data_IF_566869844786
#
_entry.id   IF_566869844786
#
_cell.length_a   1.000
_cell.length_b   1.000
_cell.length_c   1.000
_cell.angle_alpha   90.00
_cell.angle_beta   90.00
_cell.angle_gamma   90.00
#
_symmetry.space_group_name_H-M   'P 1'
#
loop_
_entity.id
_entity.type
_entity.pdbx_description
1 polymer ?
#
# COMPACT_ATOMS: atom_id res chain seq x y z
N UNK A 1 7.25 -5.25 31.32
CA UNK A 1 7.24 -5.18 29.68
C UNK A 1 5.85 -5.55 29.44
N UNK A 2 5.58 -4.48 28.36
CA UNK A 2 4.29 -4.28 27.72
C UNK A 2 4.47 -5.55 26.50
N UNK A 3 3.76 -6.72 26.50
CA UNK A 3 3.76 -7.53 25.19
C UNK A 3 3.48 -6.71 23.81
N UNK A 4 4.59 -7.23 22.86
CA UNK A 4 4.69 -6.32 21.92
C UNK A 4 3.34 -6.91 20.88
N UNK A 5 2.33 -6.28 20.75
CA UNK A 5 0.86 -6.76 20.39
C UNK A 5 1.27 -7.38 19.04
N UNK A 6 0.35 -8.77 19.19
CA UNK A 6 0.12 -9.66 18.28
C UNK A 6 -0.39 -8.52 17.12
N UNK A 7 0.30 -8.49 15.88
CA UNK A 7 -0.51 -7.24 14.99
C UNK A 7 -1.91 -8.51 14.24
N UNK A 8 -3.05 -7.93 14.37
CA UNK A 8 -4.39 -8.54 13.94
C UNK A 8 -4.01 -9.15 12.54
N UNK A 9 -4.07 -10.18 12.43
CA UNK A 9 -3.47 -10.73 11.02
C UNK A 9 -4.75 -10.36 9.94
N UNK A 10 -5.80 -9.47 10.04
CA UNK A 10 -6.96 -8.91 9.30
C UNK A 10 -5.90 -7.96 8.68
N UNK A 11 -5.28 -7.12 9.51
CA UNK A 11 -4.90 -6.13 9.28
C UNK A 11 -3.42 -5.70 8.41
N UNK A 12 -2.83 -7.12 9.08
CA UNK A 12 -1.75 -7.29 7.75
C UNK A 12 -2.06 -7.67 6.38
N UNK A 13 -2.99 -8.51 6.33
CA UNK A 13 -3.89 -8.94 5.13
C UNK A 13 -4.15 -7.93 4.11
N UNK A 14 -4.71 -7.18 4.73
CA UNK A 14 -5.63 -5.62 4.34
C UNK A 14 -3.87 -5.15 3.51
N UNK A 15 -2.79 -4.53 4.61
CA UNK A 15 -1.90 -3.71 4.13
C UNK A 15 -1.11 -4.55 2.89
N UNK A 16 -1.33 -6.41 3.29
CA UNK A 16 -0.62 -6.92 1.67
C UNK A 16 -1.42 -6.63 0.64
N UNK A 17 -2.63 -6.70 0.51
CA UNK A 17 -2.99 -6.44 -0.66
C UNK A 17 -3.21 -5.66 -1.16
N UNK A 18 -3.40 -3.99 -0.71
CA UNK A 18 -2.56 -2.84 -0.90
C UNK A 18 -1.79 -2.23 -1.31
N UNK A 19 -0.74 -3.05 -0.59
CA UNK A 19 0.69 -3.02 -1.43
C UNK A 19 0.85 -3.73 -2.25
N UNK A 20 0.35 -4.82 -2.61
CA UNK A 20 0.28 -5.50 -4.00
C UNK A 20 -0.40 -5.03 -4.69
N UNK A 21 -1.73 -4.34 -4.48
CA UNK A 21 -2.16 -3.68 -5.75
C UNK A 21 -1.78 -2.61 -6.01
N UNK A 22 -0.73 -1.89 -5.40
CA UNK A 22 -0.20 -0.70 -6.11
C UNK A 22 1.07 -1.03 -6.44
N UNK A 23 1.77 -2.19 -6.48
CA UNK A 23 2.85 -2.87 -7.21
C UNK A 23 2.77 -3.10 -8.39
N UNK A 24 1.17 -3.71 -8.76
CA UNK A 24 0.48 -4.24 -10.03
C UNK A 24 0.23 -2.97 -10.62
N UNK A 25 0.14 -1.98 -10.34
CA UNK A 25 -0.69 -1.10 -10.84
C UNK A 25 0.72 -0.27 -11.39
N UNK A 26 1.68 0.09 -10.65
CA UNK A 26 3.43 0.63 -10.98
C UNK A 26 3.78 -0.30 -11.70
N UNK A 27 3.86 -1.38 -12.11
CA UNK A 27 4.57 -2.90 -13.09
C UNK A 27 3.59 -2.56 -14.58
N UNK A 28 2.14 -2.25 -14.33
CA UNK A 28 1.49 -1.89 -15.83
C UNK A 28 1.82 -0.39 -16.47
N UNK A 29 1.98 0.25 -15.70
CA UNK A 29 2.01 2.28 -16.00
C UNK A 29 3.31 3.01 -15.40
N UNK A 30 4.33 2.50 -14.84
CA UNK A 30 5.33 3.04 -14.36
C UNK A 30 6.39 3.32 -14.83
N UNK A 31 7.06 4.24 -14.25
CA UNK A 31 8.17 4.68 -14.91
C UNK A 31 9.36 2.79 -14.93
N UNK A 32 10.48 2.52 -16.38
CA UNK A 32 11.02 1.61 -16.25
C UNK A 32 11.53 1.00 -14.78
N UNK A 33 12.56 1.75 -14.37
CA UNK A 33 12.65 1.13 -12.51
C UNK A 33 11.72 1.08 -11.80
N UNK A 34 10.97 1.72 -11.67
CA UNK A 34 9.72 1.20 -10.97
C UNK A 34 9.00 0.35 -11.27
N UNK A 35 8.78 -0.23 -12.95
CA UNK A 35 8.00 -1.47 -13.17
C UNK A 35 9.25 -2.80 -12.40
N UNK A 36 10.62 -2.67 -12.99
CA UNK A 36 11.38 -3.65 -12.43
C UNK A 36 11.76 -3.85 -11.07
N UNK A 37 11.32 -2.92 -10.13
CA UNK A 37 11.13 -2.92 -8.43
C UNK A 37 10.09 -3.31 -8.13
N UNK A 38 8.84 -3.04 -8.76
CA UNK A 38 7.92 -3.48 -8.38
C UNK A 38 7.59 -4.92 -8.83
N UNK A 39 8.32 -5.60 -9.97
CA UNK A 39 8.58 -7.11 -10.26
C UNK A 39 8.93 -7.66 -9.10
N UNK A 40 10.32 -6.65 -8.88
CA UNK A 40 11.05 -7.60 -7.93
C UNK A 40 10.42 -7.83 -6.54
N UNK A 41 9.89 -6.85 -6.32
CA UNK A 41 9.01 -6.66 -4.82
C UNK A 41 7.98 -7.76 -4.86
N UNK A 42 7.68 -8.21 -6.15
CA UNK A 42 6.07 -9.49 -6.08
C UNK A 42 6.88 -10.68 -6.28
N UNK A 43 7.89 -11.03 -6.68
CA UNK A 43 9.02 -11.86 -6.64
C UNK A 43 8.87 -12.71 -5.35
N UNK A 44 8.90 -11.49 -4.69
CA UNK A 44 9.87 -11.59 -3.45
C UNK A 44 11.78 -11.65 -3.37
N UNK A 45 11.89 -11.20 -4.45
CA UNK A 45 13.61 -10.93 -4.68
C UNK A 45 14.22 -10.10 -4.04
N UNK A 46 13.62 -9.33 -3.55
CA UNK A 46 13.86 -7.48 -2.93
C UNK A 46 12.63 -7.71 -1.94
N UNK A 47 13.27 -7.05 -0.82
CA UNK A 47 12.67 -6.33 -0.18
C UNK A 47 12.48 -5.12 0.05
N UNK A 48 11.18 -4.21 0.70
CA UNK A 48 11.05 -2.54 0.92
C UNK A 48 12.19 -2.24 1.59
N UNK A 49 12.71 -2.92 2.53
CA UNK A 49 14.01 -2.49 3.66
C UNK A 49 15.44 -2.45 2.56
N UNK A 50 15.77 -3.58 1.49
CA UNK A 50 16.44 -3.15 1.05
C UNK A 50 16.15 -2.33 -0.12
N UNK A 51 15.32 -1.97 -0.63
CA UNK A 51 14.74 -0.89 -1.82
C UNK A 51 15.25 0.66 -1.41
N UNK A 52 14.95 0.66 0.29
CA UNK A 52 15.21 1.88 0.88
C UNK A 52 16.74 2.20 1.00
N UNK A 53 17.15 1.12 1.23
CA UNK A 53 19.17 1.32 0.96
C UNK A 53 19.31 1.27 -0.26
N UNK A 54 18.76 0.72 -1.43
CA UNK A 54 19.38 0.61 -3.00
C UNK A 54 19.96 2.04 -3.01
N UNK A 55 20.87 2.53 -3.64
CA UNK A 55 21.76 3.92 -4.15
C UNK A 55 20.90 4.32 -5.18
N UNK A 56 20.47 3.51 -6.12
CA UNK A 56 19.48 3.43 -7.21
C UNK A 56 18.10 3.86 -7.39
N UNK A 57 17.45 3.17 -6.31
CA UNK A 57 16.04 3.18 -6.32
C UNK A 57 15.27 4.09 -4.84
N UNK A 58 15.83 4.32 -4.13
CA UNK A 58 15.85 5.92 -2.83
C UNK A 58 15.58 6.71 -3.54
N UNK A 59 16.56 7.27 -4.61
CA UNK A 59 16.54 8.64 -4.76
C UNK A 59 15.01 8.31 -5.86
N UNK A 60 14.92 8.06 -6.61
CA UNK A 60 13.48 7.52 -7.54
C UNK A 60 12.47 7.89 -6.44
N UNK A 61 12.47 6.97 -5.67
CA UNK A 61 11.28 6.65 -4.57
C UNK A 61 11.40 8.39 -4.07
N UNK A 62 12.45 8.82 -3.27
CA UNK A 62 12.20 9.99 -2.85
C UNK A 62 11.42 11.17 -3.75
N UNK A 63 11.93 11.32 -5.12
CA UNK A 63 11.43 11.96 -5.52
C UNK A 63 9.70 11.78 -5.86
N UNK A 64 9.52 10.73 -6.12
CA UNK A 64 8.32 10.59 -6.07
C UNK A 64 7.31 10.73 -4.98
N UNK A 65 8.23 10.31 -3.94
CA UNK A 65 7.20 10.96 -2.56
C UNK A 65 7.37 12.27 -2.45
N UNK A 66 8.03 13.28 -2.44
CA UNK A 66 8.37 14.83 -3.06
C UNK A 66 7.44 15.25 -3.82
N UNK A 67 7.29 14.62 -4.93
CA UNK A 67 5.75 15.03 -5.79
C UNK A 67 4.85 15.05 -5.87
N UNK A 68 4.48 13.67 -4.93
CA UNK A 68 3.21 13.51 -3.90
C UNK A 68 2.74 14.64 -3.35
N UNK A 69 3.31 14.88 -1.98
CA UNK A 69 3.55 15.82 -1.06
C UNK A 69 3.57 17.16 -1.69
N UNK A 70 4.10 17.78 -2.82
CA UNK A 70 3.51 18.99 -3.42
C UNK A 70 2.78 18.81 -3.65
N UNK A 71 2.05 17.72 -5.05
CA UNK A 71 0.82 17.84 -5.42
C UNK A 71 -0.28 17.69 -4.01
N UNK A 72 -0.20 16.76 -3.10
CA UNK A 72 -1.33 17.19 -1.72
C UNK A 72 -1.41 18.74 -1.35
N UNK A 73 -0.38 19.11 -1.09
CA UNK A 73 -0.39 20.63 -0.55
C UNK A 73 -1.18 21.52 -1.31
N UNK A 74 -1.22 21.51 -2.70
CA UNK A 74 -2.38 21.99 -3.79
C UNK A 74 -4.12 21.60 -3.73
N UNK A 75 -4.16 20.72 -3.16
CA UNK A 75 -5.42 19.99 -2.44
C UNK A 75 -5.96 21.02 -1.67
N UNK A 76 -7.30 21.20 -2.07
CA UNK A 76 -8.37 22.17 -0.86
C UNK A 76 -8.56 21.14 0.01
N UNK A 77 -9.19 21.75 1.57
CA UNK A 77 -9.64 20.94 2.33
C UNK A 77 -10.97 19.60 1.78
N UNK A 78 -11.76 20.34 1.26
CA UNK A 78 -12.61 19.34 0.14
C UNK A 78 -12.28 18.02 -0.50
N UNK A 79 -11.24 18.86 -1.36
CA UNK A 79 -10.61 17.40 -1.98
C UNK A 79 -9.81 16.46 -1.20
N UNK A 80 -8.72 16.56 -0.16
CA UNK A 80 -8.07 16.24 0.69
C UNK A 80 -9.29 15.00 1.56
N UNK A 81 -9.88 15.84 1.89
CA UNK A 81 -11.45 14.92 2.41
C UNK A 81 -12.29 13.99 1.94
N UNK A 82 -12.34 13.97 0.55
CA UNK A 82 -12.69 13.53 -0.51
C UNK A 82 -11.75 12.09 -0.94
N UNK A 83 -10.53 12.25 -1.38
CA UNK A 83 -9.14 11.79 -1.13
C UNK A 83 -9.20 10.74 -0.36
N UNK A 84 -8.95 11.00 0.93
CA UNK A 84 -9.13 10.54 2.43
C UNK A 84 -10.67 9.15 2.84
N UNK A 85 -11.93 10.02 2.44
CA UNK A 85 -13.15 9.05 2.34
C UNK A 85 -12.60 8.18 1.04
N UNK A 86 -12.32 8.49 0.11
CA UNK A 86 -12.24 7.21 -0.86
C UNK A 86 -11.26 6.02 -0.44
N UNK A 87 -9.74 6.42 0.09
CA UNK A 87 -9.07 5.37 0.44
C UNK A 87 -9.52 4.71 1.58
N UNK A 88 -10.33 5.49 2.47
CA UNK A 88 -10.47 4.72 3.85
C UNK A 88 -11.83 3.70 3.26
N UNK A 89 -12.69 4.14 2.63
CA UNK A 89 -13.78 3.15 2.27
C UNK A 89 -12.78 1.88 1.53
N UNK A 90 -11.92 2.21 0.59
CA UNK A 90 -11.12 0.62 0.16
C UNK A 90 -10.60 -0.39 1.18
N UNK A 91 -10.20 0.51 2.21
CA UNK A 91 -9.78 -0.21 3.67
C UNK A 91 -11.04 -0.72 3.89
N UNK A 92 -12.16 -0.02 4.43
CA UNK A 92 -12.89 -0.47 5.34
C UNK A 92 -13.63 -2.31 4.32
N UNK A 93 -13.86 -2.19 2.92
CA UNK A 93 -14.34 -2.42 1.87
C UNK A 93 -13.01 -4.02 2.25
N UNK A 94 -12.39 -3.97 2.13
CA UNK A 94 -10.85 -5.02 1.86
C UNK A 94 -11.10 -5.73 3.56
N UNK A 95 -11.45 -5.01 4.42
CA UNK A 95 -11.55 -5.54 6.11
C UNK A 95 -12.87 -6.44 6.03
N UNK A 96 -14.15 -5.82 5.18
CA UNK A 96 -15.25 -6.75 5.59
C UNK A 96 -15.00 -8.22 4.54
N UNK A 97 -14.06 -7.96 3.04
CA UNK A 97 -14.15 -9.33 2.06
C UNK A 97 -13.42 -10.38 2.98
N UNK A 98 -12.54 -9.95 4.56
CA UNK A 98 -11.32 -10.95 5.13
C UNK A 98 -12.20 -11.30 5.87
N UNK A 99 -13.43 -10.51 6.57
CA UNK A 99 -13.98 -11.19 7.85
C UNK A 99 -14.58 -12.28 8.10
N UNK A 100 -14.22 -13.33 8.61
CA UNK A 100 -14.58 -14.75 8.18
C UNK A 100 -15.79 -14.64 8.10
N UNK A 101 -16.78 -15.65 7.34
CA UNK A 101 -17.85 -15.34 7.12
C UNK A 101 -18.98 -15.88 8.27
N UNK A 102 -19.89 -15.16 8.35
CA UNK A 102 -20.54 -14.68 9.58
C UNK A 102 -21.85 -15.47 9.99
N UNK A 103 -22.06 -15.82 8.33
CA UNK A 103 -22.94 -17.32 7.97
C UNK A 103 -23.28 -18.38 7.53
N UNK A 104 -21.91 -19.34 8.11
CA UNK A 104 -22.04 -20.48 7.92
C UNK A 104 -22.37 -21.25 9.14
N UNK A 105 -23.43 -21.00 9.88
CA UNK A 105 -24.54 -21.37 11.15
C UNK A 105 -25.82 -20.88 10.61
N UNK A 106 -26.60 -22.01 9.54
CA UNK A 106 -27.71 -22.21 9.54
C UNK A 106 -27.87 -23.12 7.87
N UNK A 107 -27.51 -24.37 8.43
CA UNK A 107 -27.95 -26.00 7.15
C UNK A 107 -28.05 -26.81 8.20
#
# INVERSE_FOLDING_TARGET
MTPLTEFDPVEQEVHRRLLEGALHRIRQGGHPLLRDMAESLLKGEMTLDELTRSSVAAPVLQAAATSYLDWRKGLTQEEHGALVAQVSARVDQLREDLAPDKDMKSA
#
